data_IF_540062887436
#
_entry.id   IF_540062887436
#
_cell.length_a   1.000
_cell.length_b   1.000
_cell.length_c   1.000
_cell.angle_alpha   90.00
_cell.angle_beta   90.00
_cell.angle_gamma   90.00
#
_symmetry.space_group_name_H-M   'P 1'
#
loop_
_entity.id
_entity.type
_entity.pdbx_description
1 polymer ?
#
# COMPACT_ATOMS: atom_id res chain seq x y z
N UNK A 1 -21.51 -31.73 -51.05
CA UNK A 1 -21.29 -32.23 -49.81
C UNK A 1 -20.18 -31.94 -48.99
N UNK A 2 -20.57 -30.85 -47.94
CA UNK A 2 -19.39 -29.94 -47.65
C UNK A 2 -19.26 -30.27 -46.14
N UNK A 3 -17.50 -30.37 -45.96
CA UNK A 3 -16.73 -30.51 -45.31
C UNK A 3 -16.50 -28.72 -44.23
N UNK A 4 -17.36 -28.77 -43.08
CA UNK A 4 -17.14 -28.43 -42.35
C UNK A 4 -16.01 -28.23 -41.13
N UNK A 5 -14.84 -27.50 -41.23
CA UNK A 5 -13.63 -27.94 -40.08
C UNK A 5 -14.56 -26.69 -39.35
N UNK A 6 -15.04 -27.03 -37.81
CA UNK A 6 -15.16 -25.96 -36.72
C UNK A 6 -14.15 -25.28 -36.29
N UNK A 7 -13.39 -24.46 -37.09
CA UNK A 7 -12.15 -23.54 -35.68
C UNK A 7 -13.11 -23.14 -34.45
N UNK A 8 -12.72 -23.88 -33.49
CA UNK A 8 -12.64 -23.43 -31.87
C UNK A 8 -11.95 -22.43 -31.99
N UNK A 9 -12.35 -21.02 -32.23
CA UNK A 9 -11.51 -19.60 -31.42
C UNK A 9 -11.72 -20.02 -30.47
N UNK A 10 -10.62 -20.41 -29.40
CA UNK A 10 -10.73 -19.84 -28.15
C UNK A 10 -10.08 -18.58 -28.08
N UNK A 11 -11.46 -17.89 -27.61
CA UNK A 11 -11.34 -16.88 -26.88
C UNK A 11 -10.73 -16.80 -25.69
N UNK A 12 -9.18 -16.76 -25.61
CA UNK A 12 -8.46 -16.39 -24.13
C UNK A 12 -9.32 -14.89 -23.59
N UNK A 13 -10.01 -14.61 -22.75
CA UNK A 13 -10.66 -13.80 -22.37
C UNK A 13 -9.59 -13.04 -21.45
N UNK A 14 -8.38 -13.00 -22.03
CA UNK A 14 -6.91 -12.11 -21.31
C UNK A 14 -7.42 -10.25 -21.33
N UNK A 15 -8.53 -10.13 -20.40
CA UNK A 15 -9.36 -9.04 -20.40
C UNK A 15 -7.88 -8.16 -19.63
N UNK A 16 -7.49 -7.36 -20.53
CA UNK A 16 -6.76 -5.98 -19.97
C UNK A 16 -7.57 -5.18 -18.88
N UNK A 17 -6.73 -5.16 -18.03
CA UNK A 17 -7.22 -3.47 -17.49
C UNK A 17 -6.24 -2.42 -18.39
N UNK A 18 -7.16 -1.12 -17.85
CA UNK A 18 -6.73 0.00 -18.14
C UNK A 18 -4.84 0.14 -18.35
N UNK A 19 -4.59 0.39 -19.11
CA UNK A 19 -2.95 0.58 -19.33
C UNK A 19 -2.52 1.75 -18.86
N UNK A 20 -1.20 2.00 -19.30
CA UNK A 20 -0.48 2.72 -18.05
C UNK A 20 -1.46 4.40 -17.78
N UNK A 21 -1.46 4.90 -16.72
CA UNK A 21 -1.93 5.96 -16.73
C UNK A 21 -1.61 7.20 -17.82
N UNK A 22 -2.93 7.83 -18.17
CA UNK A 22 -2.44 9.02 -19.23
C UNK A 22 -1.75 10.17 -18.20
N UNK A 23 -1.09 10.82 -18.84
CA UNK A 23 0.13 11.63 -18.69
C UNK A 23 0.58 11.70 -17.34
N UNK A 24 1.13 10.16 -17.39
CA UNK A 24 2.21 9.71 -16.38
C UNK A 24 3.38 10.14 -15.82
N UNK A 25 4.43 10.70 -17.12
CA UNK A 25 5.00 11.89 -16.98
C UNK A 25 4.77 13.25 -16.13
N UNK A 26 3.96 14.05 -16.35
CA UNK A 26 3.43 15.14 -16.15
C UNK A 26 2.43 15.04 -14.38
N UNK A 27 2.03 13.73 -14.45
CA UNK A 27 1.51 13.43 -12.83
C UNK A 27 2.71 13.32 -11.63
N UNK A 28 4.12 12.53 -12.40
CA UNK A 28 4.88 11.89 -11.56
C UNK A 28 5.57 13.37 -10.81
N UNK A 29 5.93 13.63 -11.79
CA UNK A 29 6.66 14.84 -11.62
C UNK A 29 6.27 16.35 -10.75
N UNK A 30 5.19 16.89 -11.26
CA UNK A 30 4.33 17.00 -10.74
C UNK A 30 4.18 17.10 -8.98
N UNK A 31 3.62 15.85 -8.64
CA UNK A 31 3.35 15.32 -7.55
C UNK A 31 4.96 15.66 -6.61
N UNK A 32 5.81 14.97 -7.29
CA UNK A 32 7.56 15.35 -6.93
C UNK A 32 7.82 16.42 -6.49
N UNK A 33 7.36 17.75 -7.35
CA UNK A 33 7.49 19.11 -6.88
C UNK A 33 6.82 19.67 -5.98
N UNK A 34 5.58 18.90 -6.52
CA UNK A 34 4.42 19.56 -4.78
C UNK A 34 4.69 19.50 -3.50
N UNK A 35 5.74 18.13 -2.91
CA UNK A 35 5.96 17.51 -2.39
C UNK A 35 7.41 18.17 -1.93
N UNK A 36 8.25 18.69 -2.53
CA UNK A 36 9.26 18.58 -2.10
C UNK A 36 8.88 20.24 -1.58
N UNK A 37 8.29 20.93 -2.16
CA UNK A 37 8.05 22.26 -2.28
C UNK A 37 7.39 22.73 -0.73
N UNK A 38 6.59 21.66 -0.21
CA UNK A 38 5.05 21.64 0.88
C UNK A 38 6.65 20.82 2.31
N UNK A 39 7.61 20.44 1.54
CA UNK A 39 8.50 19.45 2.86
C UNK A 39 9.49 20.91 3.17
N UNK A 40 9.63 21.47 2.14
CA UNK A 40 10.82 22.57 2.08
C UNK A 40 12.32 21.62 2.05
N UNK A 41 12.21 20.61 0.96
CA UNK A 41 13.23 19.64 0.69
C UNK A 41 14.00 20.29 -0.52
N UNK A 42 13.87 21.18 -0.75
CA UNK A 42 14.28 21.48 -1.84
C UNK A 42 16.09 22.20 -1.75
N UNK A 43 16.93 21.59 -2.60
CA UNK A 43 17.14 21.27 -3.99
C UNK A 43 17.78 19.52 -3.48
N UNK A 44 17.26 18.84 -2.09
CA UNK A 44 17.66 17.99 -1.72
C UNK A 44 17.00 16.55 -3.27
N UNK A 45 16.09 17.02 -3.67
CA UNK A 45 15.66 16.12 -4.72
C UNK A 45 15.31 16.43 -5.97
N UNK A 46 16.03 15.25 -6.84
CA UNK A 46 15.60 16.01 -8.64
C UNK A 46 14.38 15.26 -8.87
N UNK A 47 13.53 16.09 -8.79
CA UNK A 47 12.30 15.29 -9.42
C UNK A 47 12.65 14.68 -11.45
N UNK A 48 13.27 15.50 -11.74
CA UNK A 48 13.53 15.24 -13.51
C UNK A 48 14.25 13.60 -13.50
N UNK A 49 15.68 13.74 -12.39
CA UNK A 49 16.12 12.77 -12.30
C UNK A 49 15.51 11.12 -11.68
N UNK A 50 14.62 11.65 -11.02
CA UNK A 50 13.46 10.38 -10.25
C UNK A 50 12.84 9.57 -11.05
N UNK A 51 12.77 10.88 -12.28
CA UNK A 51 11.99 10.25 -13.28
C UNK A 51 12.28 9.35 -14.21
N UNK A 52 13.65 10.24 -14.31
CA UNK A 52 14.53 9.03 -15.60
C UNK A 52 15.19 7.18 -14.88
N UNK A 53 15.03 7.54 -14.05
CA UNK A 53 15.34 6.34 -13.30
C UNK A 53 14.62 5.07 -13.55
N UNK A 54 13.04 5.71 -12.73
CA UNK A 54 11.76 5.10 -12.78
C UNK A 54 11.53 4.58 -14.06
N UNK A 55 11.51 5.59 -15.04
CA UNK A 55 11.40 5.20 -16.88
C UNK A 55 12.22 4.16 -17.20
N UNK A 56 13.58 4.30 -17.33
CA UNK A 56 14.85 2.98 -17.25
C UNK A 56 13.65 2.05 -16.34
N UNK A 57 13.62 1.72 -15.59
CA UNK A 57 13.51 0.57 -15.12
C UNK A 57 12.36 -0.30 -15.84
N UNK A 58 11.70 0.79 -15.82
CA UNK A 58 10.22 -0.25 -16.82
C UNK A 58 10.25 -0.60 -18.37
N UNK A 59 10.49 0.47 -18.71
CA UNK A 59 10.77 0.40 -20.07
C UNK A 59 11.60 0.10 -21.06
N UNK A 60 12.98 -0.56 -20.19
CA UNK A 60 14.15 -1.46 -20.80
C UNK A 60 13.48 -2.99 -20.49
N UNK A 61 12.02 -3.14 -19.98
CA UNK A 61 11.81 -4.67 -19.78
C UNK A 61 10.66 -4.62 -20.52
N UNK A 62 10.17 -6.00 -20.31
CA UNK A 62 8.63 -6.53 -20.97
C UNK A 62 7.91 -6.39 -19.66
N UNK A 63 6.46 -6.35 -19.62
CA UNK A 63 5.53 -6.05 -18.55
C UNK A 63 5.33 -7.21 -17.33
N UNK A 64 6.30 -8.03 -17.72
CA UNK A 64 6.19 -9.10 -16.91
C UNK A 64 7.79 -9.40 -16.17
N UNK A 65 8.69 -8.82 -16.61
CA UNK A 65 9.87 -8.77 -16.51
C UNK A 65 10.67 -7.85 -15.57
N UNK A 66 9.78 -6.79 -14.87
CA UNK A 66 10.53 -5.77 -14.48
C UNK A 66 9.87 -6.14 -12.83
N UNK A 67 12.06 -6.32 -12.46
CA UNK A 67 11.83 -6.69 -10.47
C UNK A 67 12.26 -6.37 -9.85
N UNK A 68 12.08 -6.29 -8.16
CA UNK A 68 12.53 -5.49 -7.60
C UNK A 68 14.00 -4.55 -7.86
N UNK A 69 14.98 -5.37 -8.21
CA UNK A 69 16.08 -5.13 -8.54
C UNK A 69 16.26 -3.85 -9.89
N UNK A 70 15.69 -4.13 -10.76
CA UNK A 70 15.43 -2.82 -11.43
C UNK A 70 15.36 -1.63 -11.20
N UNK A 71 14.38 -1.50 -10.24
CA UNK A 71 13.93 0.09 -9.46
C UNK A 71 15.62 0.37 -8.65
N UNK A 72 16.15 -0.13 -8.29
CA UNK A 72 17.17 0.07 -6.81
C UNK A 72 18.10 1.36 -7.24
N UNK A 73 18.29 1.76 -8.34
CA UNK A 73 18.73 3.28 -9.13
C UNK A 73 17.86 4.46 -8.84
N UNK A 74 16.53 4.41 -9.22
CA UNK A 74 15.56 5.16 -8.74
C UNK A 74 15.09 5.06 -7.19
N UNK A 75 15.55 4.59 -6.35
CA UNK A 75 15.79 4.32 -4.60
C UNK A 75 16.89 4.85 -4.46
N UNK A 76 17.71 4.93 -5.10
CA UNK A 76 19.39 5.11 -4.58
C UNK A 76 18.98 6.81 -4.32
N UNK A 77 18.12 7.35 -5.36
CA UNK A 77 18.23 8.97 -5.77
C UNK A 77 17.06 9.25 -4.41
N UNK A 78 16.51 8.58 -3.98
CA UNK A 78 15.21 8.87 -3.33
C UNK A 78 15.72 8.71 -1.77
N UNK A 79 16.57 9.19 -1.17
CA UNK A 79 16.97 8.84 0.04
C UNK A 79 16.06 10.08 1.31
N UNK A 80 15.25 9.36 2.00
CA UNK A 80 14.18 9.76 2.91
C UNK A 80 14.13 9.37 4.51
N UNK A 81 14.41 10.16 5.21
CA UNK A 81 14.41 9.94 6.75
C UNK A 81 12.84 10.00 7.25
N UNK A 82 12.43 9.13 7.95
CA UNK A 82 11.08 8.71 8.13
C UNK A 82 10.89 9.21 9.76
N UNK A 83 10.00 9.48 10.49
CA UNK A 83 10.10 10.13 11.44
C UNK A 83 9.50 8.65 12.44
N UNK A 84 10.65 8.43 13.19
CA UNK A 84 10.03 7.55 14.46
C UNK A 84 8.73 7.33 15.22
N UNK A 85 8.62 6.43 15.53
CA UNK A 85 7.10 6.80 16.53
C UNK A 85 5.95 6.76 15.43
N UNK A 86 5.62 7.35 14.81
CA UNK A 86 4.85 7.54 13.67
C UNK A 86 4.43 6.79 12.56
N UNK A 87 4.88 5.82 11.99
CA UNK A 87 4.86 4.79 11.41
C UNK A 87 3.43 3.65 11.05
N UNK A 88 2.44 3.97 10.46
CA UNK A 88 1.61 2.99 10.21
C UNK A 88 1.43 2.38 9.00
N UNK A 89 0.77 1.13 9.18
CA UNK A 89 1.01 0.15 8.35
C UNK A 89 -0.45 -0.35 8.07
N UNK A 90 -0.91 -0.91 7.16
CA UNK A 90 -2.51 -1.09 6.83
C UNK A 90 -2.62 -2.46 6.24
N UNK A 91 -3.87 -3.10 5.94
CA UNK A 91 -3.81 -3.82 5.37
C UNK A 91 -5.89 -4.38 4.90
N UNK A 92 -5.81 -3.92 4.28
CA UNK A 92 -7.28 -4.11 3.47
C UNK A 92 -8.40 -3.33 4.23
N UNK A 93 -7.61 -1.78 4.32
CA UNK A 93 -8.54 -1.09 5.48
C UNK A 93 -7.56 0.42 4.58
N UNK A 94 -7.25 0.68 3.55
CA UNK A 94 -7.06 1.96 2.59
C UNK A 94 -7.71 2.89 2.73
N UNK A 95 -9.27 2.92 2.45
CA UNK A 95 -9.72 4.36 2.32
C UNK A 95 -9.87 4.73 4.05
N UNK A 96 -10.18 3.86 4.63
CA UNK A 96 -11.08 4.34 5.79
C UNK A 96 -9.01 4.79 6.73
N UNK A 97 -8.02 4.44 6.39
CA UNK A 97 -6.94 5.04 6.48
C UNK A 97 -6.56 5.75 6.09
N UNK A 98 -6.77 6.61 5.20
CA UNK A 98 -6.67 7.90 4.60
C UNK A 98 -7.41 8.97 5.25
N UNK A 99 -8.51 8.39 5.14
CA UNK A 99 -9.51 9.26 6.61
C UNK A 99 -8.64 9.63 7.68
N UNK A 100 -8.35 8.81 8.28
CA UNK A 100 -7.74 8.11 9.75
C UNK A 100 -6.28 9.22 9.76
N UNK A 101 -5.63 9.52 8.74
CA UNK A 101 -4.36 9.48 8.84
C UNK A 101 -4.62 11.13 8.58
N UNK A 102 -5.47 11.68 7.50
CA UNK A 102 -6.35 13.03 7.08
C UNK A 102 -6.85 14.07 8.83
N UNK A 103 -7.30 13.02 9.75
CA UNK A 103 -7.95 13.71 10.41
C UNK A 103 -6.79 13.78 11.56
N UNK A 104 -6.16 13.01 12.24
CA UNK A 104 -5.13 12.73 12.80
C UNK A 104 -4.17 13.35 13.01
N UNK A 105 -3.41 13.26 11.82
CA UNK A 105 -2.11 14.00 11.34
C UNK A 105 -0.56 13.34 11.93
N UNK A 106 -0.90 12.24 12.96
CA UNK A 106 -0.43 11.86 13.78
C UNK A 106 0.44 10.29 13.12
N UNK A 107 0.12 10.21 11.95
CA UNK A 107 0.62 8.88 11.32
C UNK A 107 1.04 9.17 9.76
N UNK A 108 2.11 8.17 9.65
CA UNK A 108 2.91 8.80 8.20
C UNK A 108 3.16 7.15 7.66
N UNK A 109 2.40 6.91 6.51
CA UNK A 109 2.09 5.69 6.25
C UNK A 109 3.34 5.90 4.60
N UNK A 110 3.29 4.46 3.78
CA UNK A 110 4.17 4.77 2.79
C UNK A 110 3.75 5.59 1.89
N UNK A 111 2.17 5.73 1.44
CA UNK A 111 1.67 7.23 0.64
C UNK A 111 1.81 8.39 1.01
N UNK A 112 2.50 8.81 2.44
CA UNK A 112 3.43 9.84 2.77
C UNK A 112 4.52 9.89 2.46
N UNK A 113 5.26 9.00 1.54
CA UNK A 113 6.58 9.01 1.85
C UNK A 113 6.98 10.07 0.17
N UNK A 114 7.80 10.82 -0.20
CA UNK A 114 7.86 10.63 -1.26
C UNK A 114 8.09 10.15 -2.52
N UNK A 115 8.27 8.70 -2.41
CA UNK A 115 8.07 8.16 -3.69
C UNK A 115 6.54 7.15 -3.60
N UNK A 116 5.49 7.12 -2.28
CA UNK A 116 4.33 6.73 -2.08
C UNK A 116 3.21 7.99 -2.40
N UNK A 117 3.76 8.81 -2.56
CA UNK A 117 3.15 10.24 -2.95
C UNK A 117 3.18 10.31 -4.41
N UNK A 118 4.32 10.37 -4.87
CA UNK A 118 4.56 10.50 -6.20
C UNK A 118 3.46 9.40 -7.27
N UNK A 119 3.63 7.96 -6.90
CA UNK A 119 3.47 7.24 -7.24
C UNK A 119 1.80 6.52 -7.05
N UNK A 120 1.39 6.91 -5.81
CA UNK A 120 -0.02 6.59 -5.47
C UNK A 120 -1.23 6.39 -6.55
N UNK A 121 -1.72 5.55 -6.15
CA UNK A 121 -2.96 4.99 -7.38
C UNK A 121 -2.67 5.23 -8.88
N UNK A 122 -1.34 5.29 -9.01
CA UNK A 122 -0.62 5.13 -10.84
C UNK A 122 -0.85 3.47 -11.17
N UNK A 123 -1.20 3.63 -12.13
CA UNK A 123 -0.76 2.26 -13.29
C UNK A 123 0.26 2.34 -14.15
N UNK A 124 1.19 1.55 -13.97
CA UNK A 124 2.28 1.28 -15.73
C UNK A 124 2.32 0.26 -15.49
N UNK A 125 2.70 0.00 -17.22
CA UNK A 125 3.90 -1.11 -17.89
C UNK A 125 4.65 -0.42 -19.24
N UNK A 126 5.48 -1.58 -19.37
CA UNK A 126 6.57 -1.04 -20.56
C UNK A 126 5.38 -1.57 -21.79
N UNK A 127 5.83 -1.45 -23.11
CA UNK A 127 5.37 -2.27 -24.30
C UNK A 127 6.06 -3.36 -24.36
N UNK A 128 5.47 -4.96 -25.05
CA UNK A 128 6.06 -5.45 -24.66
C UNK A 128 7.56 -5.85 -25.49
N UNK A 129 7.70 -5.22 -26.42
CA UNK A 129 9.07 -4.45 -27.44
C UNK A 129 9.86 -3.43 -26.41
N UNK A 130 11.04 -4.36 -25.58
CA UNK A 130 11.75 -3.35 -25.11
C UNK A 130 12.15 -1.85 -25.70
N UNK A 131 12.58 -0.77 -25.23
CA UNK A 131 12.57 0.43 -25.32
C UNK A 131 11.98 1.38 -26.25
N UNK A 132 10.75 1.25 -26.30
CA UNK A 132 9.27 1.68 -27.17
C UNK A 132 8.67 2.82 -25.99
N UNK A 133 8.93 2.15 -24.63
CA UNK A 133 8.07 3.25 -23.80
C UNK A 133 6.99 2.24 -22.89
N UNK A 134 6.14 3.67 -22.21
CA UNK A 134 4.99 2.59 -21.53
C UNK A 134 3.71 2.02 -22.74
N UNK A 135 2.90 1.21 -22.58
CA UNK A 135 1.97 0.80 -22.87
C UNK A 135 0.33 1.34 -22.25
N UNK A 136 0.26 2.43 -22.95
CA UNK A 136 -1.59 3.04 -22.79
C UNK A 136 -2.19 2.36 -23.19
N UNK A 137 -2.40 1.29 -23.95
CA UNK A 137 -3.53 0.55 -24.08
C UNK A 137 -4.05 -0.81 -23.32
N UNK A 138 -3.08 -1.87 -22.90
CA UNK A 138 -3.11 -2.38 -21.94
C UNK A 138 -2.08 -2.91 -20.85
N UNK A 139 -2.52 -2.98 -19.30
CA UNK A 139 -1.03 -3.80 -18.91
C UNK A 139 -1.92 -4.93 -18.60
N UNK A 140 -0.99 -5.72 -18.03
CA UNK A 140 -0.98 -7.17 -17.69
C UNK A 140 -1.84 -6.89 -15.90
N UNK A 141 -2.78 -7.81 -15.62
CA UNK A 141 -3.03 -7.83 -14.38
C UNK A 141 -1.94 -8.30 -13.10
N UNK A 142 -2.02 -7.81 -12.28
CA UNK A 142 -0.89 -7.99 -11.25
C UNK A 142 -0.75 -9.32 -10.54
N UNK A 143 -1.56 -10.08 -10.68
CA UNK A 143 -1.28 -11.53 -10.14
C UNK A 143 -1.39 -12.50 -11.81
N UNK A 144 -1.04 -11.99 -12.81
CA UNK A 144 -0.60 -12.64 -13.66
C UNK A 144 1.16 -12.61 -14.19
N UNK A 145 1.75 -12.71 -13.26
CA UNK A 145 2.87 -12.70 -13.62
C UNK A 145 3.81 -12.17 -12.54
N UNK A 146 4.93 -12.62 -11.70
CA UNK A 146 5.69 -12.67 -10.41
C UNK A 146 6.65 -11.44 -10.73
N UNK A 147 7.15 -11.12 -11.83
CA UNK A 147 7.85 -9.49 -11.44
C UNK A 147 7.08 -8.65 -12.59
N UNK A 148 5.68 -8.11 -11.93
CA UNK A 148 5.19 -6.99 -12.28
C UNK A 148 5.87 -5.62 -11.68
N UNK A 149 5.66 -4.99 -13.05
CA UNK A 149 6.20 -3.65 -12.24
C UNK A 149 5.77 -2.83 -10.90
N UNK A 150 4.58 -2.49 -10.94
CA UNK A 150 3.80 -1.92 -10.20
C UNK A 150 4.42 -2.88 -8.92
N UNK A 151 3.83 -3.87 -8.59
CA UNK A 151 4.10 -4.78 -7.77
C UNK A 151 5.55 -4.44 -7.34
N UNK A 152 6.52 -4.89 -8.16
CA UNK A 152 7.72 -4.65 -7.54
C UNK A 152 8.35 -3.42 -7.08
N UNK A 153 7.82 -2.15 -7.49
CA UNK A 153 8.07 -1.36 -7.04
C UNK A 153 7.55 -1.11 -5.85
N UNK A 154 6.02 -1.29 -5.35
CA UNK A 154 5.58 -1.26 -4.15
C UNK A 154 5.96 -1.98 -2.97
N UNK A 155 6.81 -3.47 -3.81
CA UNK A 155 7.61 -4.23 -2.86
C UNK A 155 8.83 -3.91 -2.47
N UNK A 156 9.27 -3.01 -2.75
CA UNK A 156 10.64 -2.26 -2.43
C UNK A 156 10.58 -1.31 -1.67
N UNK A 157 9.77 -0.35 -1.91
CA UNK A 157 9.33 0.41 -1.38
C UNK A 157 8.26 -0.13 0.34
N UNK A 158 8.11 -0.99 0.43
CA UNK A 158 7.26 -1.67 1.58
C UNK A 158 8.39 -2.03 2.55
N UNK A 159 9.37 -2.87 1.83
CA UNK A 159 10.62 -3.10 2.38
C UNK A 159 11.27 -1.77 3.13
N UNK A 160 11.44 -1.34 2.11
CA UNK A 160 12.30 0.17 2.74
C UNK A 160 11.50 0.69 3.94
N UNK A 161 10.46 1.04 3.91
CA UNK A 161 9.41 1.71 4.45
C UNK A 161 9.31 0.67 6.00
N UNK A 162 9.43 -0.32 6.32
CA UNK A 162 9.48 -1.11 7.20
C UNK A 162 10.94 -1.43 7.90
N UNK A 163 11.88 -1.26 6.95
CA UNK A 163 13.68 -1.18 7.52
C UNK A 163 13.52 0.21 8.03
N UNK A 164 12.73 1.05 7.88
CA UNK A 164 13.08 2.51 8.41
C UNK A 164 11.98 2.64 9.63
N UNK A 165 11.25 1.88 10.04
CA UNK A 165 10.42 2.04 11.27
C UNK A 165 11.82 2.06 12.40
N UNK A 166 10.90 3.09 13.36
CA UNK A 166 11.93 2.80 15.10
C UNK A 166 10.39 3.68 15.61
N UNK A 167 10.51 3.22 16.96
CA UNK A 167 10.07 3.40 18.24
C UNK A 167 7.92 2.88 17.98
N UNK A 168 7.40 3.15 18.39
CA UNK A 168 5.85 2.55 18.26
C UNK A 168 5.95 2.53 16.47
N UNK A 169 4.62 1.47 16.38
CA UNK A 169 4.30 1.62 14.92
C UNK A 169 2.69 1.32 15.24
N UNK A 170 2.12 1.89 14.21
CA UNK A 170 0.56 1.17 13.98
C UNK A 170 -0.01 0.40 12.80
N UNK A 171 -0.74 -0.54 13.64
CA UNK A 171 -1.10 -1.53 11.98
C UNK A 171 -2.55 -1.64 12.60
N UNK A 172 -3.07 -1.27 11.21
CA UNK A 172 -4.66 -1.16 11.27
C UNK A 172 -5.43 -2.08 10.09
N UNK A 173 -6.07 -3.27 10.52
CA UNK A 173 -6.29 -4.33 10.03
C UNK A 173 -8.18 -4.33 10.12
N UNK A 174 -8.37 -4.89 8.78
CA UNK A 174 -10.14 -4.24 9.24
C UNK A 174 -10.51 -6.27 10.17
N UNK A 175 -11.32 -5.94 10.79
CA UNK A 175 -12.31 -7.12 11.28
C UNK A 175 -13.48 -7.37 11.13
N UNK A 176 -13.92 -6.62 9.98
CA UNK A 176 -15.17 -6.87 9.51
C UNK A 176 -14.98 -8.04 8.06
N UNK A 177 -13.61 -8.72 8.11
CA UNK A 177 -13.88 -9.61 6.78
C UNK A 177 -13.12 -10.91 7.35
N UNK A 178 -12.44 -11.77 6.86
CA UNK A 178 -12.13 -13.07 7.31
C UNK A 178 -10.38 -12.91 6.87
N UNK A 179 -9.82 -13.45 7.73
CA UNK A 179 -7.63 -13.14 7.28
C UNK A 179 -7.85 -11.42 7.36
N UNK A 180 -8.00 -10.80 8.48
CA UNK A 180 -8.08 -9.62 8.75
C UNK A 180 -6.44 -9.55 8.79
N UNK A 181 -5.42 -10.36 9.07
CA UNK A 181 -4.19 -10.45 8.92
C UNK A 181 -3.92 -11.81 7.68
N UNK A 182 -3.22 -11.31 6.77
CA UNK A 182 -2.62 -12.73 6.12
C UNK A 182 -0.95 -12.58 5.35
N UNK A 183 -0.25 -13.70 5.87
CA UNK A 183 1.02 -14.06 5.58
C UNK A 183 1.14 -13.65 4.50
N UNK A 184 0.69 -13.62 2.99
CA UNK A 184 1.12 -13.03 1.95
C UNK A 184 0.65 -11.89 1.49
N UNK A 185 -0.09 -11.47 2.41
CA UNK A 185 0.13 -10.11 2.19
C UNK A 185 1.24 -9.18 2.26
N UNK A 186 1.19 -7.70 1.32
CA UNK A 186 2.68 -6.83 1.07
C UNK A 186 2.79 -6.77 2.69
N UNK A 187 1.81 -6.73 3.80
CA UNK A 187 2.23 -5.95 5.29
C UNK A 187 2.94 -7.64 5.71
N UNK A 188 1.97 -8.90 5.40
CA UNK A 188 2.98 -9.97 6.46
C UNK A 188 3.88 -11.02 5.52
N UNK A 189 3.96 -10.47 4.12
CA UNK A 189 5.18 -11.02 3.40
C UNK A 189 6.58 -10.37 3.40
N UNK A 190 6.32 -8.81 3.35
CA UNK A 190 7.49 -7.96 3.50
C UNK A 190 8.06 -7.44 4.33
N UNK A 191 6.57 -6.35 4.45
CA UNK A 191 6.61 -5.24 6.13
C UNK A 191 6.89 -6.11 7.17
N UNK A 192 6.07 -7.39 7.63
CA UNK A 192 6.68 -7.60 9.25
C UNK A 192 7.98 -8.24 8.96
N UNK A 193 8.46 -8.91 7.75
CA UNK A 193 9.58 -9.40 7.86
C UNK A 193 10.83 -8.66 7.92
N UNK A 194 10.64 -7.55 7.11
CA UNK A 194 11.46 -6.55 7.49
C UNK A 194 11.70 -5.63 8.95
N UNK A 195 10.72 -6.01 9.20
CA UNK A 195 10.32 -4.82 10.64
C UNK A 195 12.09 -4.98 11.52
N UNK A 196 12.67 -4.43 12.91
CA UNK A 196 13.29 -4.60 13.45
C UNK A 196 12.94 -4.47 14.84
N UNK A 197 12.69 -5.80 15.99
CA UNK A 197 12.42 -5.91 17.08
C UNK A 197 13.13 -4.66 18.37
N UNK A 198 14.52 -4.62 17.71
CA UNK A 198 15.53 -3.71 18.29
C UNK A 198 14.95 -2.48 18.04
N UNK A 199 14.62 -1.69 17.27
CA UNK A 199 14.60 -0.33 16.55
C UNK A 199 13.13 0.30 16.94
N UNK A 200 12.21 -1.21 16.54
CA UNK A 200 10.58 -0.74 17.12
C UNK A 200 10.56 -1.05 18.37
N UNK A 201 9.89 -0.26 19.74
CA UNK A 201 9.94 -0.15 20.51
C UNK A 201 8.29 -0.55 21.10
N UNK A 202 7.59 -0.65 20.10
CA UNK A 202 5.59 -1.01 20.58
C UNK A 202 4.93 -0.85 19.11
N UNK A 203 4.53 -2.50 18.77
CA UNK A 203 3.34 -2.56 17.76
C UNK A 203 1.50 -2.31 18.26
N UNK A 204 1.30 -0.92 18.25
CA UNK A 204 0.11 -1.20 18.12
C UNK A 204 -1.36 -1.50 16.98
N UNK A 205 -1.90 -2.80 17.11
CA UNK A 205 -2.53 -3.71 16.22
C UNK A 205 -3.86 -2.22 17.04
N UNK A 206 -4.45 -2.07 15.50
CA UNK A 206 -5.99 -1.50 15.65
C UNK A 206 -6.51 -2.41 14.95
N UNK A 207 -7.73 -3.03 15.71
CA UNK A 207 -8.95 -3.74 14.22
C UNK A 207 -9.92 -2.49 13.91
N UNK A 208 -10.12 -2.43 13.08
CA UNK A 208 -11.65 -1.73 12.41
C UNK A 208 -12.79 -2.57 11.92
N UNK A 209 -13.87 -2.19 12.49
CA UNK A 209 -15.00 -2.70 11.99
C UNK A 209 -15.86 -1.82 11.23
N UNK A 210 -16.79 -2.39 9.85
CA UNK A 210 -17.92 -1.75 9.65
C UNK A 210 -18.68 -1.71 10.84
N UNK A 211 -19.25 -0.59 10.53
CA UNK A 211 -20.17 -0.59 12.19
C UNK A 211 -21.12 -1.40 11.54
N UNK A 212 -22.15 -1.55 10.84
CA UNK A 212 -23.23 -2.16 10.45
C UNK A 212 -22.86 -4.11 10.40
N UNK A 213 -21.55 -4.35 11.13
CA UNK A 213 -21.30 -5.92 10.88
C UNK A 213 -20.83 -5.80 9.33
N UNK A 214 -19.88 -7.11 8.99
CA UNK A 214 -20.35 -8.26 9.99
C UNK A 214 -18.87 -8.11 11.03
N UNK A 215 -18.69 -8.86 12.32
CA UNK A 215 -17.60 -8.60 13.32
C UNK A 215 -16.77 -9.98 13.20
N UNK A 216 -15.96 -10.45 12.57
CA UNK A 216 -15.21 -11.53 11.99
C UNK A 216 -14.18 -12.04 12.92
N UNK A 217 -12.97 -11.14 13.04
CA UNK A 217 -11.77 -11.39 12.66
C UNK A 217 -11.30 -9.90 14.74
N UNK A 218 -11.38 -10.23 15.61
CA UNK A 218 -11.05 -9.64 16.39
C UNK A 218 -9.66 -9.42 17.43
N UNK A 219 -9.09 -9.11 18.68
CA UNK A 219 -8.06 -8.98 19.04
C UNK A 219 -7.88 -10.32 19.71
N UNK A 220 -8.90 -11.43 19.93
CA UNK A 220 -8.70 -12.18 20.59
C UNK A 220 -8.87 -13.68 19.83
N UNK A 221 -9.42 -13.19 18.10
CA UNK A 221 -10.13 -14.21 17.32
C UNK A 221 -9.60 -14.30 16.17
N UNK A 222 -9.44 -15.36 15.11
CA UNK A 222 -8.92 -15.21 14.18
C UNK A 222 -7.48 -15.16 13.39
N UNK A 223 -7.70 -14.68 12.18
CA UNK A 223 -5.85 -14.44 12.26
C UNK A 223 -4.90 -13.62 12.58
N UNK A 224 -5.89 -12.74 13.99
CA UNK A 224 -4.96 -12.09 14.18
C UNK A 224 -4.56 -12.18 15.48
N UNK A 225 -4.80 -13.54 15.99
CA UNK A 225 -3.86 -14.27 16.92
C UNK A 225 -2.36 -14.62 16.05
N UNK A 226 -2.43 -15.66 15.04
CA UNK A 226 -1.23 -15.59 14.41
C UNK A 226 -0.62 -14.39 14.13
N UNK A 227 -0.93 -13.28 14.14
CA UNK A 227 -0.31 -11.88 13.91
C UNK A 227 0.34 -12.03 15.12
N UNK A 228 -0.35 -12.29 16.53
CA UNK A 228 0.10 -11.72 17.29
C UNK A 228 1.36 -12.66 17.97
N UNK A 229 1.07 -14.17 17.60
CA UNK A 229 2.21 -15.26 18.01
C UNK A 229 3.68 -14.81 17.02
N UNK A 230 3.48 -14.26 15.38
CA UNK A 230 4.36 -13.66 14.97
C UNK A 230 5.23 -12.82 15.77
N UNK A 231 4.23 -11.55 16.69
CA UNK A 231 5.03 -10.43 17.11
C UNK A 231 5.80 -11.27 18.20
N UNK A 232 5.15 -12.08 19.16
CA UNK A 232 5.52 -12.85 20.23
C UNK A 232 7.28 -13.83 20.09
N UNK A 233 6.67 -14.24 18.86
CA UNK A 233 8.19 -15.03 18.61
C UNK A 233 9.11 -14.52 18.25
N UNK A 234 9.20 -13.20 17.39
CA UNK A 234 9.95 -12.10 16.46
C UNK A 234 10.45 -11.00 18.29
N UNK A 235 9.95 -11.39 19.62
CA UNK A 235 10.44 -10.38 20.46
C UNK A 235 9.94 -9.43 20.48
N UNK A 236 8.67 -8.89 19.48
CA UNK A 236 8.26 -7.28 19.37
C UNK A 236 7.45 -7.23 21.11
N UNK A 237 7.14 -6.05 21.75
CA UNK A 237 6.37 -5.39 22.37
C UNK A 237 4.77 -5.00 21.85
N UNK A 238 3.93 -5.58 21.96
CA UNK A 238 2.40 -4.98 21.19
C UNK A 238 1.49 -5.03 22.15
N UNK A 239 0.39 -4.52 21.62
CA UNK A 239 -1.42 -4.19 22.17
C UNK A 239 -2.20 -4.39 21.16
N UNK A 240 -3.09 -5.20 21.43
CA UNK A 240 -4.29 -5.00 20.47
C UNK A 240 -5.45 -4.40 21.29
N UNK A 241 -6.41 -3.46 19.87
CA UNK A 241 -7.40 -2.96 19.94
C UNK A 241 -8.24 -2.89 19.32
N UNK A 242 -9.43 -3.16 19.15
CA UNK A 242 -10.54 -4.13 18.66
C UNK A 242 -12.11 -2.75 19.18
N UNK A 243 -11.94 -1.88 19.96
CA UNK A 243 -13.03 -1.02 20.74
C UNK A 243 -12.33 0.38 20.34
N UNK A 244 -11.61 0.55 19.70
CA UNK A 244 -10.89 2.26 19.21
C UNK A 244 -11.84 3.41 19.14
N UNK A 245 -12.17 4.32 20.34
CA UNK A 245 -13.08 5.28 20.12
C UNK A 245 -12.92 6.16 19.20
N UNK A 246 -11.47 6.36 18.95
CA UNK A 246 -11.43 7.56 17.44
C UNK A 246 -12.00 6.82 16.18
N UNK A 247 -11.63 5.68 16.34
CA UNK A 247 -11.92 4.66 14.91
C UNK A 247 -13.32 4.39 14.68
N UNK A 248 -14.25 4.87 15.90
CA UNK A 248 -15.86 4.38 16.03
C UNK A 248 -16.01 6.16 15.43
N UNK A 249 -15.90 6.98 16.42
CA UNK A 249 -16.31 8.48 15.86
C UNK A 249 -16.12 8.94 14.21
N UNK A 250 -14.82 8.72 13.51
CA UNK A 250 -14.31 8.98 12.37
C UNK A 250 -14.86 8.04 11.23
N UNK A 251 -15.60 7.10 11.64
CA UNK A 251 -16.86 6.19 11.30
C UNK A 251 -18.28 7.01 11.00
N UNK A 252 -18.34 7.33 12.21
CA UNK A 252 -19.97 7.91 12.39
C UNK A 252 -19.72 9.39 11.89
N UNK A 253 -18.72 9.87 11.64
CA UNK A 253 -18.85 11.08 10.59
C UNK A 253 -18.83 10.83 8.89
N UNK A 254 -19.00 9.27 8.85
CA UNK A 254 -19.52 9.30 7.36
C UNK A 254 -21.06 9.24 7.53
N UNK A 255 -21.83 8.25 8.50
CA UNK A 255 -22.63 8.63 8.79
C UNK A 255 -23.38 8.58 10.37
N UNK A 256 -24.31 9.66 10.74
CA UNK A 256 -23.97 9.79 11.94
C UNK A 256 -25.21 8.84 12.68
N UNK A 257 -26.22 8.53 11.56
CA UNK A 257 -27.30 7.73 11.82
C UNK A 257 -27.37 6.39 12.13
N UNK A 258 -26.24 5.72 12.28
CA UNK A 258 -26.10 3.99 12.38
C UNK A 258 -26.19 4.30 14.17
N UNK A 259 -26.99 3.00 14.63
CA UNK A 259 -26.93 2.49 16.14
C UNK A 259 -26.10 2.53 17.41
N UNK A 260 -24.65 2.00 16.05
CA UNK A 260 -23.05 2.33 17.16
C UNK A 260 -23.23 3.92 17.62
N UNK A 261 -23.28 4.66 16.71
CA UNK A 261 -22.91 6.14 16.79
C UNK A 261 -23.31 6.71 18.02
N UNK A 262 -24.80 6.45 18.85
CA UNK A 262 -25.49 6.95 19.51
C UNK A 262 -24.52 7.39 20.99
N UNK A 263 -23.26 6.21 21.07
CA UNK A 263 -22.82 6.71 22.34
C UNK A 263 -21.44 7.18 21.88
N UNK A 264 -21.62 8.08 20.66
CA UNK A 264 -20.72 9.36 20.46
C UNK A 264 -21.79 10.61 20.53
N UNK A 265 -22.84 10.20 20.71
CA UNK A 265 -23.72 11.66 20.89
C UNK A 265 -24.21 11.51 22.70
N UNK A 266 -24.48 10.50 23.34
CA UNK A 266 -24.58 10.58 24.71
C UNK A 266 -23.46 10.82 25.87
N UNK A 267 -22.34 10.93 25.41
CA UNK A 267 -21.02 11.88 26.00
C UNK A 267 -20.98 13.04 25.55
N UNK A 268 -21.90 13.72 24.83
CA UNK A 268 -21.50 15.55 24.27
C UNK A 268 -22.54 16.14 24.83
N UNK A 269 -22.92 15.72 26.32
CA UNK A 269 -24.46 16.52 27.11
C UNK A 269 -23.94 15.86 28.59
#
# INVERSE_FOLDING_TARGET
MILGFALLFVLTDVTAEFGTTPNLKQIVIGRCFEYVALANLNPRYNCEKIWQEFEKAVVRRSPCDVGVKDYQKMFQVITQTLPCGKLLFWSKTRDFMHSYVAVTGSFWTLENTLLGFMFNDLIWCGQQERERGFDYQSCPKWSTCLNHPVYSLWKQASQNFAMAACGNITVLLNGSIHYAFNKESMFGSVELENLNPRMVTHVHIKVIYNLEGPFLESCTQGSILGLIEVFKKRGFYWTCTDNDLTLLILQCLKNPRWATCQRCFNGLF
#
